data_IF_487799492192
#
_entry.id   IF_487799492192
#
_cell.length_a   1.000
_cell.length_b   1.000
_cell.length_c   1.000
_cell.angle_alpha   90.00
_cell.angle_beta   90.00
_cell.angle_gamma   90.00
#
_symmetry.space_group_name_H-M   'P 1'
#
loop_
_entity.id
_entity.type
_entity.pdbx_description
1 polymer ?
#
# COMPACT_ATOMS: atom_id res chain seq x y z
N UNK A 1 -18.96 9.12 64.88
CA UNK A 1 -18.96 8.36 63.10
C UNK A 1 -20.65 8.99 62.30
N UNK A 2 -21.61 9.20 62.85
CA UNK A 2 -23.12 10.01 62.65
C UNK A 2 -22.74 11.51 62.20
N UNK A 3 -21.87 12.26 62.78
CA UNK A 3 -21.76 13.47 62.60
C UNK A 3 -20.78 13.73 61.09
N UNK A 4 -19.75 12.85 60.95
CA UNK A 4 -19.08 12.62 59.56
C UNK A 4 -19.67 12.32 58.52
N UNK A 5 -20.77 11.22 58.70
CA UNK A 5 -21.84 10.80 57.50
C UNK A 5 -22.51 12.01 57.28
N UNK A 6 -23.15 12.97 58.37
CA UNK A 6 -23.72 14.06 57.51
C UNK A 6 -22.56 15.17 57.00
N UNK A 7 -21.38 15.26 57.30
CA UNK A 7 -20.73 16.16 56.67
C UNK A 7 -20.45 15.60 55.36
N UNK A 8 -20.23 14.26 54.74
CA UNK A 8 -19.62 13.74 53.59
C UNK A 8 -20.68 14.11 52.63
N UNK A 9 -22.06 13.87 53.72
CA UNK A 9 -23.64 13.99 52.52
C UNK A 9 -23.46 15.16 52.18
N UNK A 10 -23.11 16.52 52.68
CA UNK A 10 -22.96 17.53 52.46
C UNK A 10 -22.59 18.08 51.52
N UNK A 11 -21.39 17.57 52.00
CA UNK A 11 -20.41 17.72 50.80
C UNK A 11 -20.24 16.82 49.38
N UNK A 12 -21.12 16.15 49.78
CA UNK A 12 -21.64 15.17 48.23
C UNK A 12 -22.31 15.97 47.49
N UNK A 13 -23.44 17.05 48.23
CA UNK A 13 -24.42 17.61 47.32
C UNK A 13 -23.94 18.69 46.77
N UNK A 14 -22.76 19.38 47.42
CA UNK A 14 -21.90 20.70 46.83
C UNK A 14 -21.80 20.32 45.70
N UNK A 15 -21.03 19.05 44.87
CA UNK A 15 -20.30 18.53 44.24
C UNK A 15 -21.24 17.94 43.08
N UNK A 16 -22.38 17.87 43.35
CA UNK A 16 -23.38 18.09 42.47
C UNK A 16 -24.04 18.97 41.85
N UNK A 17 -23.86 20.36 42.74
CA UNK A 17 -24.34 21.64 42.02
C UNK A 17 -22.96 22.24 41.13
N UNK A 18 -21.76 21.91 40.99
CA UNK A 18 -20.99 22.13 40.45
C UNK A 18 -21.32 21.70 38.80
N UNK A 19 -22.44 21.96 38.51
CA UNK A 19 -21.98 21.78 36.88
C UNK A 19 -21.19 23.02 36.38
N UNK A 20 -20.12 22.71 35.44
CA UNK A 20 -19.78 23.53 34.57
C UNK A 20 -20.58 24.21 33.26
N UNK A 21 -20.54 25.45 33.79
CA UNK A 21 -21.49 25.88 31.97
C UNK A 21 -20.18 25.70 31.00
N UNK A 22 -20.89 25.22 30.13
CA UNK A 22 -21.11 25.07 28.34
C UNK A 22 -19.92 26.41 27.93
N UNK A 23 -18.96 26.87 28.19
CA UNK A 23 -18.51 28.17 27.38
C UNK A 23 -19.41 28.26 25.76
N UNK A 24 -20.68 28.52 25.43
CA UNK A 24 -20.44 28.79 24.20
C UNK A 24 -20.19 29.44 23.37
N UNK A 25 -19.49 29.09 22.04
CA UNK A 25 -18.48 30.05 21.74
C UNK A 25 -19.33 30.95 20.67
N UNK A 26 -19.82 32.55 21.18
CA UNK A 26 -20.34 33.06 20.85
C UNK A 26 -19.34 34.07 19.62
N UNK A 27 -20.13 34.34 18.03
CA UNK A 27 -19.71 35.84 17.64
C UNK A 27 -18.85 36.77 18.47
N UNK A 28 -17.64 37.37 18.34
CA UNK A 28 -16.87 38.27 19.34
C UNK A 28 -18.07 39.69 18.78
N UNK A 29 -18.54 39.44 17.49
CA UNK A 29 -19.31 40.81 17.01
C UNK A 29 -20.38 40.42 16.81
N UNK A 30 -21.56 40.47 17.38
CA UNK A 30 -22.84 39.92 16.68
C UNK A 30 -24.06 40.83 16.29
N UNK A 31 -24.01 40.50 14.80
CA UNK A 31 -25.10 41.38 14.10
C UNK A 31 -26.02 40.19 13.77
N UNK A 32 -27.26 40.64 13.02
CA UNK A 32 -28.66 39.87 12.96
C UNK A 32 -28.51 39.65 11.38
N UNK A 33 -27.96 40.30 10.02
CA UNK A 33 -27.73 40.84 9.07
C UNK A 33 -27.19 39.88 8.17
N UNK A 34 -28.05 38.42 7.76
CA UNK A 34 -27.65 37.60 7.06
C UNK A 34 -26.80 38.03 5.60
N UNK A 35 -25.94 37.53 4.95
CA UNK A 35 -24.97 38.07 3.81
C UNK A 35 -26.28 37.71 2.63
N UNK A 36 -25.36 38.22 1.65
CA UNK A 36 -26.41 37.90 0.19
C UNK A 36 -26.07 37.03 -0.29
N UNK A 37 -27.18 36.02 -0.95
CA UNK A 37 -27.11 34.66 -1.43
C UNK A 37 -25.87 34.68 -2.39
N UNK A 38 -25.02 33.37 -2.29
CA UNK A 38 -23.97 33.38 -3.51
C UNK A 38 -24.90 33.20 -5.25
N UNK A 39 -24.40 33.78 -6.49
CA UNK A 39 -24.54 34.25 -7.64
C UNK A 39 -23.44 33.39 -8.70
N UNK A 40 -24.36 33.29 -9.59
CA UNK A 40 -24.36 32.78 -10.88
C UNK A 40 -23.32 31.33 -10.88
N UNK A 41 -23.83 30.25 -10.46
CA UNK A 41 -23.10 29.56 -10.21
C UNK A 41 -22.96 28.53 -11.59
N UNK A 42 -21.83 27.96 -11.41
CA UNK A 42 -21.41 27.15 -12.88
C UNK A 42 -21.16 26.12 -12.43
N UNK A 43 -21.15 24.83 -13.05
CA UNK A 43 -20.84 23.64 -12.32
C UNK A 43 -19.54 22.74 -13.35
N UNK A 44 -18.35 22.48 -13.03
CA UNK A 44 -17.87 21.59 -13.20
C UNK A 44 -18.11 19.95 -13.03
N UNK A 45 -18.36 18.89 -13.54
CA UNK A 45 -18.31 17.53 -12.74
C UNK A 45 -17.21 16.55 -12.81
N UNK A 46 -17.08 16.25 -12.16
CA UNK A 46 -15.56 15.69 -11.87
C UNK A 46 -16.11 13.56 -11.55
N UNK A 47 -15.22 12.94 -12.04
CA UNK A 47 -15.75 11.53 -11.63
C UNK A 47 -15.76 11.31 -9.91
N UNK A 48 -17.10 11.13 -9.67
CA UNK A 48 -17.94 11.18 -8.13
C UNK A 48 -17.74 12.68 -7.58
N UNK A 49 -17.86 13.36 -8.07
CA UNK A 49 -17.57 14.81 -7.73
C UNK A 49 -18.08 16.18 -8.82
N UNK A 50 -18.09 17.41 -7.92
CA UNK A 50 -18.48 18.49 -9.14
C UNK A 50 -18.10 19.37 -8.58
N UNK A 51 -17.07 20.57 -9.14
CA UNK A 51 -16.55 21.91 -8.43
C UNK A 51 -17.93 22.82 -8.97
N UNK A 52 -18.27 23.39 -8.14
CA UNK A 52 -19.15 24.74 -8.44
C UNK A 52 -18.52 26.00 -8.06
N UNK A 53 -18.45 27.07 -8.93
CA UNK A 53 -18.00 28.25 -9.32
C UNK A 53 -19.02 29.23 -8.95
N UNK A 54 -18.40 30.02 -8.08
CA UNK A 54 -19.96 31.21 -7.83
C UNK A 54 -19.16 32.58 -7.66
N UNK A 55 -20.08 33.87 -7.81
CA UNK A 55 -19.46 35.01 -7.58
C UNK A 55 -20.03 34.98 -5.95
N UNK A 56 -19.25 35.58 -5.16
CA UNK A 56 -19.82 36.30 -3.58
C UNK A 56 -20.38 37.45 -3.53
N UNK A 57 -21.15 36.88 -2.34
CA UNK A 57 -21.95 38.61 -1.84
C UNK A 57 -20.80 39.41 -1.79
N UNK A 58 -21.26 41.14 -1.43
CA UNK A 58 -20.24 41.89 -1.15
C UNK A 58 -19.81 42.28 0.27
N UNK A 59 -20.64 41.14 1.16
CA UNK A 59 -20.93 41.81 2.58
C UNK A 59 -19.34 41.66 3.19
N UNK A 60 -18.81 42.57 3.58
CA UNK A 60 -17.16 42.85 4.31
C UNK A 60 -17.29 41.44 5.18
N UNK A 61 -17.77 40.92 6.38
CA UNK A 61 -17.88 40.17 7.32
C UNK A 61 -17.93 38.27 6.74
N UNK A 62 -18.26 38.53 5.62
CA UNK A 62 -18.52 36.73 5.10
C UNK A 62 -17.56 36.03 5.41
N UNK A 63 -18.01 34.94 6.10
CA UNK A 63 -17.16 33.86 6.52
C UNK A 63 -16.33 32.84 5.55
N UNK A 64 -17.56 31.90 5.04
CA UNK A 64 -17.82 30.95 4.53
C UNK A 64 -18.92 30.55 3.46
N UNK A 65 -18.73 29.95 2.52
CA UNK A 65 -19.76 29.69 1.55
C UNK A 65 -19.53 27.73 2.04
N UNK A 66 -20.80 27.01 2.46
CA UNK A 66 -21.71 25.94 2.90
C UNK A 66 -22.02 25.50 1.82
N UNK A 67 -22.21 24.27 1.24
CA UNK A 67 -22.58 23.07 0.08
C UNK A 67 -23.52 21.94 0.85
N UNK A 68 -24.63 22.07 1.20
CA UNK A 68 -25.53 20.89 1.78
C UNK A 68 -25.85 20.05 0.63
N UNK A 69 -25.11 18.69 0.75
CA UNK A 69 -26.39 17.81 -0.17
C UNK A 69 -26.26 16.08 0.62
N UNK A 70 -26.56 15.04 -0.46
CA UNK A 70 -27.12 13.88 0.24
C UNK A 70 -26.18 12.80 -0.25
N UNK A 71 -25.77 12.15 0.31
CA UNK A 71 -24.90 10.88 -0.63
C UNK A 71 -25.87 9.63 -0.94
N UNK A 72 -25.44 9.06 -1.92
CA UNK A 72 -25.91 7.94 -2.15
C UNK A 72 -26.83 6.52 -1.19
N UNK A 73 -26.03 6.60 0.19
CA UNK A 73 -26.65 6.09 1.03
C UNK A 73 -27.50 6.95 2.46
N UNK A 74 -27.84 8.20 1.50
CA UNK A 74 -28.20 8.73 2.55
C UNK A 74 -28.03 9.86 3.49
N UNK A 75 -26.19 9.66 4.03
CA UNK A 75 -25.71 10.58 4.63
C UNK A 75 -25.77 12.00 4.32
N UNK A 76 -25.96 13.00 4.88
CA UNK A 76 -25.80 14.56 4.72
C UNK A 76 -23.90 15.01 5.03
N UNK A 77 -23.87 15.57 3.72
CA UNK A 77 -22.84 16.17 3.96
C UNK A 77 -22.93 17.93 3.76
N UNK A 78 -21.35 18.21 4.60
CA UNK A 78 -21.65 19.92 4.46
C UNK A 78 -19.90 20.00 3.74
N UNK A 79 -19.64 20.49 3.10
CA UNK A 79 -18.51 21.20 2.09
C UNK A 79 -19.04 22.63 2.72
N UNK A 80 -17.54 23.10 3.28
CA UNK A 80 -17.03 24.81 3.18
C UNK A 80 -16.23 25.28 2.52
N UNK A 81 -16.27 25.98 2.00
CA UNK A 81 -15.15 27.18 1.48
C UNK A 81 -15.21 27.83 1.70
N UNK A 82 -13.84 28.87 2.22
CA UNK A 82 -13.51 29.74 2.56
C UNK A 82 -14.47 31.47 1.66
N UNK A 83 -14.43 32.06 2.79
CA UNK A 83 -15.02 33.82 2.22
C UNK A 83 -13.99 34.18 0.99
N UNK A 84 -12.87 33.74 0.62
CA UNK A 84 -12.14 34.32 0.10
C UNK A 84 -11.72 33.36 -1.47
N UNK A 85 -12.80 32.51 -1.12
CA UNK A 85 -12.64 31.27 -2.15
C UNK A 85 -14.42 31.34 -3.61
N UNK A 86 -13.87 31.57 -4.80
CA UNK A 86 -15.06 31.89 -5.45
C UNK A 86 -15.31 30.20 -6.47
N UNK A 87 -15.60 29.11 -5.58
CA UNK A 87 -15.52 27.56 -5.32
C UNK A 87 -15.87 27.01 -4.61
N UNK A 88 -16.32 26.04 -4.70
CA UNK A 88 -16.23 24.96 -3.61
C UNK A 88 -17.16 23.71 -4.18
N UNK A 89 -16.24 22.34 -3.80
CA UNK A 89 -16.21 21.25 -4.21
C UNK A 89 -16.99 20.32 -3.20
N UNK A 90 -17.95 19.51 -4.49
CA UNK A 90 -18.99 18.40 -3.55
C UNK A 90 -18.37 17.13 -4.07
N UNK A 91 -18.37 16.09 -3.30
CA UNK A 91 -17.35 14.78 -2.94
C UNK A 91 -18.60 13.71 -2.82
N UNK A 92 -18.12 12.34 -3.35
CA UNK A 92 -18.32 11.43 -2.76
C UNK A 92 -19.55 10.58 -3.51
N UNK A 93 -19.78 11.11 -4.85
CA UNK A 93 -21.17 10.74 -5.16
C UNK A 93 -20.45 9.38 -5.86
N UNK A 94 -21.49 7.94 -5.68
CA UNK A 94 -20.95 6.82 -6.01
C UNK A 94 -22.08 6.43 -7.42
N UNK A 95 -22.23 7.49 -8.08
CA UNK A 95 -23.10 7.35 -9.58
C UNK A 95 -23.02 8.95 -10.25
N UNK A 96 -23.70 8.54 -11.69
CA UNK A 96 -23.85 9.62 -12.35
C UNK A 96 -25.12 10.57 -12.34
N UNK A 97 -25.40 9.92 -11.39
CA UNK A 97 -27.45 10.83 -11.40
C UNK A 97 -26.83 12.00 -11.05
N UNK A 98 -28.43 12.90 -11.66
CA UNK A 98 -28.48 14.44 -11.07
C UNK A 98 -28.43 14.37 -9.46
N UNK A 99 -27.69 15.20 -8.63
CA UNK A 99 -27.85 15.51 -7.58
C UNK A 99 -27.87 16.85 -7.34
N UNK A 100 -28.59 17.12 -5.75
CA UNK A 100 -28.96 18.50 -5.63
C UNK A 100 -28.12 19.09 -4.41
N UNK A 101 -27.66 20.10 -5.14
CA UNK A 101 -27.24 20.64 -3.92
C UNK A 101 -27.59 22.19 -3.67
N UNK A 102 -27.41 22.78 -2.12
CA UNK A 102 -27.77 23.61 -1.78
C UNK A 102 -26.56 24.73 -1.25
N UNK A 103 -26.44 25.68 -1.93
CA UNK A 103 -25.58 26.72 -1.17
C UNK A 103 -25.98 27.82 -0.29
N UNK A 104 -24.63 28.04 0.58
CA UNK A 104 -25.54 29.23 1.56
C UNK A 104 -23.98 29.96 1.65
N UNK A 105 -24.41 31.48 1.57
CA UNK A 105 -23.27 32.19 2.16
C UNK A 105 -23.53 32.18 3.90
N UNK A 106 -22.34 31.93 4.87
CA UNK A 106 -22.45 32.34 6.37
C UNK A 106 -21.26 33.32 6.64
N UNK A 107 -21.68 34.73 7.42
CA UNK A 107 -21.13 35.30 7.95
C UNK A 107 -19.63 34.87 9.35
N UNK A 108 -19.37 35.74 9.95
CA UNK A 108 -18.75 36.01 11.32
C UNK A 108 -20.00 35.85 12.21
N UNK A 109 -21.05 36.06 12.11
CA UNK A 109 -22.41 35.96 12.89
C UNK A 109 -23.25 34.75 13.01
N UNK A 110 -22.54 33.81 12.16
CA UNK A 110 -22.97 32.59 11.51
C UNK A 110 -24.79 33.02 11.05
N UNK A 111 -24.90 34.00 11.02
CA UNK A 111 -26.56 34.41 9.96
C UNK A 111 -25.87 33.38 8.70
N UNK A 112 -27.13 33.20 7.71
CA UNK A 112 -26.97 32.32 6.86
C UNK A 112 -27.91 32.80 5.73
N UNK A 113 -27.61 33.11 4.58
CA UNK A 113 -28.08 33.59 3.32
C UNK A 113 -29.23 32.73 2.73
N UNK A 114 -30.17 32.99 2.23
CA UNK A 114 -31.26 32.79 1.48
C UNK A 114 -30.27 31.38 -0.10
N UNK A 115 -31.14 30.20 0.30
CA UNK A 115 -30.47 29.23 -0.12
C UNK A 115 -30.43 29.32 -1.87
N UNK A 116 -28.99 28.83 -2.38
CA UNK A 116 -29.33 28.72 -4.19
C UNK A 116 -29.13 27.30 -4.42
N UNK A 117 -30.07 26.51 -4.93
CA UNK A 117 -30.12 25.76 -5.45
C UNK A 117 -29.00 25.10 -6.65
N UNK A 118 -28.41 24.37 -6.80
CA UNK A 118 -27.80 23.92 -8.46
C UNK A 118 -27.68 22.48 -8.33
N UNK A 119 -27.73 22.07 -9.54
CA UNK A 119 -27.78 20.18 -10.35
C UNK A 119 -26.38 20.26 -10.52
N UNK A 120 -26.00 19.03 -10.12
CA UNK A 120 -24.60 18.45 -10.69
C UNK A 120 -25.01 17.06 -11.06
N UNK A 121 -24.02 16.35 -12.24
CA UNK A 121 -24.31 15.65 -13.09
C UNK A 121 -22.85 14.97 -12.71
N UNK A 122 -22.30 14.20 -11.91
CA UNK A 122 -21.05 14.29 -11.64
C UNK A 122 -20.76 12.50 -12.55
N UNK A 123 -19.05 12.61 -13.42
CA UNK A 123 -18.71 11.94 -13.92
C UNK A 123 -18.26 10.49 -12.69
N UNK A 124 -18.08 9.70 -14.27
CA UNK A 124 -18.40 7.95 -13.51
C UNK A 124 -16.69 7.98 -12.44
N UNK A 125 -17.74 7.79 -10.97
CA UNK A 125 -16.66 7.90 -9.96
C UNK A 125 -15.75 6.63 -10.53
N UNK A 126 -14.19 6.94 -9.33
CA UNK A 126 -13.32 6.33 -9.89
C UNK A 126 -13.09 4.58 -9.45
N UNK A 127 -14.16 4.18 -8.10
CA UNK A 127 -14.55 3.18 -7.42
C UNK A 127 -14.76 1.89 -9.29
N UNK A 128 -15.72 2.82 -10.03
CA UNK A 128 -16.09 2.13 -11.77
C UNK A 128 -15.20 1.85 -12.79
N UNK A 129 -14.64 2.54 -12.89
CA UNK A 129 -13.91 3.16 -13.85
C UNK A 129 -12.42 2.33 -13.29
N UNK A 130 -12.14 1.97 -12.22
CA UNK A 130 -11.05 0.97 -11.94
C UNK A 130 -11.27 -0.11 -12.12
N UNK A 131 -12.41 -0.74 -12.08
CA UNK A 131 -12.93 -1.77 -11.42
C UNK A 131 -13.31 -2.50 -13.35
N UNK A 132 -13.41 -1.58 -14.24
CA UNK A 132 -13.74 -1.94 -15.96
C UNK A 132 -12.05 -2.29 -16.53
N UNK A 133 -10.76 -1.61 -15.10
CA UNK A 133 -9.70 -2.30 -15.63
C UNK A 133 -9.07 -3.55 -15.21
N UNK A 134 -9.37 -4.01 -14.05
CA UNK A 134 -9.37 -5.09 -13.52
C UNK A 134 -8.66 -6.04 -14.73
N UNK A 135 -7.74 -6.62 -14.47
CA UNK A 135 -7.15 -8.02 -14.95
C UNK A 135 -6.66 -9.07 -13.94
N UNK A 136 -7.44 -10.39 -14.11
CA UNK A 136 -6.90 -11.04 -13.18
C UNK A 136 -6.47 -12.64 -13.98
N UNK A 137 -5.59 -12.89 -13.58
CA UNK A 137 -4.54 -14.06 -14.06
C UNK A 137 -4.41 -15.37 -13.01
N UNK A 138 -4.40 -16.37 -13.52
CA UNK A 138 -3.93 -17.52 -12.74
C UNK A 138 -2.07 -17.35 -12.45
N UNK A 139 -1.92 -17.40 -11.18
CA UNK A 139 -0.52 -17.26 -10.91
C UNK A 139 -0.06 -18.73 -9.79
N UNK A 140 1.13 -18.33 -9.47
CA UNK A 140 1.38 -19.11 -8.63
C UNK A 140 1.01 -19.06 -7.54
N UNK A 141 0.59 -20.48 -6.82
CA UNK A 141 -0.04 -20.50 -5.63
C UNK A 141 -1.54 -19.67 -5.71
N UNK A 142 -1.86 -18.68 -6.28
CA UNK A 142 -3.28 -18.24 -6.70
C UNK A 142 -3.74 -17.63 -7.73
N UNK A 143 -3.85 -16.03 -7.84
CA UNK A 143 -3.96 -14.65 -8.70
C UNK A 143 -3.31 -13.61 -8.76
N UNK A 144 -2.91 -13.48 -9.82
CA UNK A 144 -2.26 -12.07 -10.07
C UNK A 144 -3.52 -10.99 -10.91
N UNK A 145 -3.41 -9.86 -9.92
CA UNK A 145 -4.64 -8.83 -10.31
C UNK A 145 -4.11 -7.88 -10.41
N UNK A 146 -4.29 -7.15 -11.58
CA UNK A 146 -3.70 -5.60 -12.26
C UNK A 146 -4.87 -4.51 -12.43
N UNK A 147 -4.48 -3.32 -12.30
CA UNK A 147 -5.61 -2.25 -12.62
C UNK A 147 -4.84 -1.24 -13.03
N UNK A 148 -5.79 -0.22 -13.16
CA UNK A 148 -5.34 1.26 -13.57
C UNK A 148 -5.90 1.83 -13.36
N UNK A 149 -5.52 2.82 -12.77
CA UNK A 149 -6.24 4.15 -11.95
C UNK A 149 -5.52 5.71 -12.23
N UNK A 150 -6.15 5.98 -13.54
CA UNK A 150 -5.83 7.42 -13.83
C UNK A 150 -5.69 8.33 -13.24
N UNK A 151 -6.74 8.09 -12.12
CA UNK A 151 -7.06 9.85 -11.34
C UNK A 151 -5.96 9.23 -10.08
N UNK A 152 -5.60 8.50 -9.83
CA UNK A 152 -4.96 8.74 -8.60
C UNK A 152 -5.68 8.03 -7.13
N UNK A 153 -6.99 8.11 -7.48
CA UNK A 153 -8.11 7.86 -6.64
C UNK A 153 -7.16 6.94 -5.47
N UNK A 154 -7.77 7.52 -4.00
CA UNK A 154 -7.11 6.36 -3.04
C UNK A 154 -8.48 5.49 -2.50
N UNK A 155 -8.28 4.27 -3.14
CA UNK A 155 -8.92 3.01 -3.05
C UNK A 155 -8.34 2.00 -2.20
N UNK A 156 -9.80 1.14 -1.71
CA UNK A 156 -9.38 0.20 -1.40
C UNK A 156 -10.19 -1.17 -2.01
N UNK A 157 -9.23 -2.16 -2.17
CA UNK A 157 -9.18 -3.18 -2.96
C UNK A 157 -9.54 -4.48 -1.90
N UNK A 158 -10.67 -5.11 -1.81
CA UNK A 158 -10.83 -6.17 -1.28
C UNK A 158 -10.57 -8.02 -2.00
N UNK A 159 -10.01 -8.16 -1.67
CA UNK A 159 -9.61 -9.09 -2.92
C UNK A 159 -9.93 -10.48 -1.81
N UNK A 160 -10.56 -11.73 -2.59
CA UNK A 160 -11.65 -12.59 -1.84
C UNK A 160 -10.93 -14.06 -3.07
N UNK A 161 -11.32 -15.35 -1.93
CA UNK A 161 -11.51 -16.20 -2.52
C UNK A 161 -12.77 -17.26 -2.04
N UNK A 162 -13.44 -17.78 -2.94
CA UNK A 162 -13.90 -19.30 -2.37
C UNK A 162 -13.37 -19.96 -1.40
N UNK A 163 -14.15 -20.02 -0.71
CA UNK A 163 -13.66 -21.07 1.10
C UNK A 163 -14.28 -22.97 0.66
N UNK A 164 -13.95 -23.36 1.37
CA UNK A 164 -14.48 -25.07 1.61
C UNK A 164 -15.45 -24.97 1.56
N UNK A 165 -16.80 -24.24 1.42
CA UNK A 165 -18.11 -24.29 1.94
C UNK A 165 -18.63 -23.82 0.09
N UNK A 166 -18.11 -23.10 -0.46
CA UNK A 166 -18.53 -22.48 -1.83
C UNK A 166 -18.81 -20.83 -1.47
N UNK A 167 -17.99 -20.38 -0.48
CA UNK A 167 -18.13 -18.72 -0.06
C UNK A 167 -17.35 -18.01 -0.32
N UNK A 168 -17.44 -16.89 -1.04
CA UNK A 168 -16.30 -16.15 -1.08
C UNK A 168 -16.28 -15.54 0.55
N UNK A 169 -14.85 -15.48 0.78
CA UNK A 169 -14.06 -15.05 2.02
C UNK A 169 -13.02 -14.18 1.73
N UNK A 170 -13.12 -12.83 2.55
CA UNK A 170 -12.08 -11.53 2.42
C UNK A 170 -10.56 -12.64 2.93
N UNK A 171 -9.54 -12.38 1.58
CA UNK A 171 -8.23 -12.68 2.29
C UNK A 171 -7.51 -11.56 2.58
N UNK A 172 -7.78 -10.56 2.40
CA UNK A 172 -6.94 -9.14 1.98
C UNK A 172 -7.70 -7.92 1.87
N UNK A 173 -6.97 -6.69 2.28
CA UNK A 173 -7.70 -5.69 2.15
C UNK A 173 -6.19 -4.61 1.55
N UNK A 174 -5.72 -4.32 0.69
CA UNK A 174 -4.75 -2.96 0.47
C UNK A 174 -5.81 -1.93 -0.51
N UNK A 175 -5.13 -0.60 0.14
CA UNK A 175 -5.06 0.96 0.25
C UNK A 175 -4.00 1.25 -0.70
N UNK A 176 -4.50 1.59 -2.24
CA UNK A 176 -3.67 2.08 -2.95
C UNK A 176 -4.49 3.60 -4.09
N UNK A 177 -3.75 4.07 -4.48
CA UNK A 177 -3.64 5.45 -5.15
C UNK A 177 -2.60 5.63 -6.46
N UNK A 178 -1.91 4.62 -6.74
CA UNK A 178 -1.10 4.25 -7.75
C UNK A 178 -1.75 4.12 -9.24
N UNK A 179 -0.74 4.77 -9.78
CA UNK A 179 -1.66 4.40 -11.78
C UNK A 179 -2.05 3.19 -12.06
N UNK A 180 -0.40 2.76 -11.50
CA UNK A 180 -1.16 1.07 -12.30
C UNK A 180 -0.75 0.00 -11.18
N UNK A 181 -1.57 -0.48 -10.77
CA UNK A 181 -1.23 -1.34 -9.57
C UNK A 181 -1.57 -2.72 -9.85
N UNK A 182 -0.84 -3.71 -9.05
CA UNK A 182 -0.38 -4.47 -9.02
C UNK A 182 -0.65 -5.79 -7.70
N UNK A 183 -1.31 -6.68 -7.33
CA UNK A 183 -1.31 -7.21 -6.25
C UNK A 183 -1.65 -8.95 -6.93
N UNK A 184 -0.86 -9.83 -5.60
CA UNK A 184 -0.70 -11.48 -6.02
C UNK A 184 -1.33 -12.07 -4.43
N UNK A 185 -2.24 -12.94 -4.75
CA UNK A 185 -3.22 -13.74 -3.80
C UNK A 185 -2.16 -14.58 -4.11
N UNK A 186 -2.21 -15.56 -2.83
CA UNK A 186 -1.08 -17.06 -2.96
C UNK A 186 -1.43 -17.82 -1.69
N UNK A 187 -0.84 -18.81 -1.90
CA UNK A 187 -1.14 -19.64 -0.11
C UNK A 187 -2.13 -21.06 -0.73
N UNK A 188 -2.83 -20.95 -2.23
CA UNK A 188 -3.75 -21.58 -2.55
C UNK A 188 -2.91 -23.14 -3.29
N UNK A 189 -3.36 -24.27 -3.56
CA UNK A 189 -3.11 -25.46 -3.91
C UNK A 189 -3.89 -25.34 -5.34
N UNK A 190 -3.33 -25.93 -6.31
CA UNK A 190 -3.93 -26.41 -7.44
C UNK A 190 -5.02 -26.77 -8.08
N UNK A 191 -5.93 -26.22 -7.06
CA UNK A 191 -7.82 -26.86 -7.30
C UNK A 191 -8.10 -25.72 -7.88
N UNK A 192 -8.96 -25.93 -8.76
CA UNK A 192 -10.02 -24.95 -9.11
C UNK A 192 -10.66 -24.04 -7.81
N UNK A 193 -10.89 -22.95 -8.10
CA UNK A 193 -11.47 -22.04 -6.89
C UNK A 193 -11.77 -20.85 -7.45
N UNK A 194 -13.06 -19.93 -7.36
CA UNK A 194 -13.25 -18.76 -7.91
C UNK A 194 -12.48 -17.52 -7.21
N UNK A 195 -11.62 -16.44 -7.37
CA UNK A 195 -11.09 -15.88 -6.56
C UNK A 195 -12.22 -14.35 -7.16
N UNK A 196 -12.32 -13.43 -6.36
CA UNK A 196 -12.86 -11.87 -6.82
C UNK A 196 -12.00 -10.81 -5.96
N UNK A 197 -12.53 -9.88 -6.22
CA UNK A 197 -12.05 -8.12 -6.19
C UNK A 197 -13.19 -7.29 -5.91
N UNK A 198 -13.20 -6.31 -5.16
CA UNK A 198 -14.51 -5.13 -5.07
C UNK A 198 -13.25 -4.48 -4.29
N UNK A 199 -13.48 -2.90 -5.37
CA UNK A 199 -12.95 -1.81 -5.06
C UNK A 199 -13.89 -0.86 -4.43
N UNK A 200 -13.46 -0.28 -3.34
CA UNK A 200 -13.92 0.73 -2.39
C UNK A 200 -13.26 2.51 -2.34
N UNK A 201 -14.42 3.25 -1.94
CA UNK A 201 -13.36 4.58 -2.38
C UNK A 201 -13.88 5.27 -0.35
N UNK A 202 -13.38 5.98 0.04
CA UNK A 202 -13.67 6.71 1.23
C UNK A 202 -14.95 6.94 1.50
N UNK A 203 -15.97 7.13 0.47
CA UNK A 203 -17.49 7.35 0.87
C UNK A 203 -18.19 6.21 0.94
N UNK A 204 -17.66 4.94 1.13
CA UNK A 204 -18.39 3.87 0.82
C UNK A 204 -19.25 3.58 -0.31
N UNK A 205 -18.34 4.01 -1.58
CA UNK A 205 -19.23 4.08 -2.69
C UNK A 205 -18.35 2.45 -2.98
N UNK A 206 -18.98 1.70 -3.73
CA UNK A 206 -18.76 0.01 -4.26
C UNK A 206 -18.60 -0.13 -5.53
N UNK A 207 -18.17 -0.72 -6.08
CA UNK A 207 -18.25 -1.46 -7.48
C UNK A 207 -18.94 -2.79 -7.31
N UNK A 208 -19.24 -3.32 -8.00
CA UNK A 208 -19.53 -4.59 -8.90
C UNK A 208 -18.48 -5.42 -8.21
N UNK A 209 -18.75 -6.97 -7.88
CA UNK A 209 -17.49 -7.82 -7.43
C UNK A 209 -16.96 -8.43 -8.89
N UNK A 210 -15.53 -7.72 -9.22
CA UNK A 210 -14.98 -8.75 -10.55
C UNK A 210 -14.61 -10.04 -9.96
N UNK A 211 -14.92 -11.08 -10.56
CA UNK A 211 -14.96 -12.56 -10.45
C UNK A 211 -14.00 -13.29 -11.66
N UNK A 212 -13.05 -14.48 -11.11
CA UNK A 212 -12.19 -15.18 -12.18
C UNK A 212 -12.33 -16.78 -11.92
N UNK A 213 -12.58 -17.49 -12.24
CA UNK A 213 -12.29 -19.08 -11.76
C UNK A 213 -10.97 -19.38 -12.22
N UNK A 214 -10.09 -20.06 -11.56
CA UNK A 214 -8.85 -20.75 -11.93
C UNK A 214 -8.54 -21.80 -10.94
N UNK A 215 -7.53 -22.59 -11.79
CA UNK A 215 -7.33 -23.11 -11.18
C UNK A 215 -5.22 -23.10 -10.98
N UNK A 216 -5.15 -22.86 -9.42
CA UNK A 216 -3.64 -21.98 -9.41
C UNK A 216 -2.69 -22.98 -10.03
N UNK A 217 -1.13 -21.98 -10.64
CA UNK A 217 -0.20 -23.02 -10.32
C UNK A 217 0.34 -23.21 -9.55
N UNK A 218 0.68 -24.67 -9.79
CA UNK A 218 1.40 -25.46 -8.00
C UNK A 218 2.94 -24.53 -7.86
N UNK A 219 3.12 -24.64 -6.71
CA UNK A 219 4.15 -23.31 -5.75
C UNK A 219 4.55 -24.18 -4.71
N UNK A 220 6.27 -24.31 -4.46
CA UNK A 220 6.65 -25.17 -3.24
C UNK A 220 8.04 -24.35 -3.05
N UNK A 221 8.44 -24.01 -1.95
CA UNK A 221 9.31 -23.86 -1.12
C UNK A 221 10.77 -24.53 -2.03
N UNK A 222 11.63 -24.00 -2.59
CA UNK A 222 12.60 -24.97 -3.40
C UNK A 222 13.19 -25.73 -2.21
N UNK A 223 13.64 -26.70 -2.18
CA UNK A 223 14.78 -27.27 -1.24
C UNK A 223 16.46 -26.79 -1.35
N UNK A 224 16.87 -26.32 -0.16
CA UNK A 224 18.07 -25.86 0.10
C UNK A 224 19.46 -26.74 0.01
N UNK A 225 18.97 -28.03 0.52
CA UNK A 225 19.78 -29.38 0.38
C UNK A 225 21.47 -28.70 -0.75
N UNK A 226 20.66 -29.00 -1.93
CA UNK A 226 21.72 -29.07 -3.04
C UNK A 226 22.07 -27.35 -3.74
N UNK A 227 21.61 -26.23 -2.76
CA UNK A 227 22.48 -25.14 -3.15
C UNK A 227 23.90 -24.65 -2.90
N UNK A 228 24.47 -24.09 -3.82
CA UNK A 228 25.75 -23.83 -3.72
C UNK A 228 26.20 -22.66 -4.10
N UNK A 229 27.26 -22.38 -3.81
CA UNK A 229 28.08 -20.79 -3.92
C UNK A 229 28.29 -21.12 -5.25
N UNK A 230 28.25 -20.27 -5.72
CA UNK A 230 29.42 -20.37 -7.45
C UNK A 230 29.89 -19.14 -7.74
N UNK A 231 31.09 -19.02 -6.91
CA UNK A 231 32.48 -17.78 -7.39
C UNK A 231 32.69 -18.05 -8.59
N UNK A 232 32.25 -16.89 -9.24
CA UNK A 232 33.05 -15.71 -10.29
C UNK A 232 34.30 -15.04 -10.26
N UNK A 233 34.29 -14.99 -11.27
CA UNK A 233 35.47 -13.93 -11.06
C UNK A 233 35.82 -12.26 -10.71
N UNK A 234 34.27 -11.52 -10.70
CA UNK A 234 34.18 -10.53 -10.09
C UNK A 234 32.95 -10.54 -9.35
N UNK A 235 32.87 -12.21 -8.63
CA UNK A 235 31.91 -12.25 -7.39
C UNK A 235 32.69 -11.61 -5.69
N UNK A 236 32.61 -11.18 -4.97
CA UNK A 236 33.05 -10.92 -4.00
C UNK A 236 34.09 -12.18 -3.64
N UNK A 237 35.70 -11.74 -3.56
CA UNK A 237 36.85 -12.58 -3.09
C UNK A 237 36.64 -13.30 -1.45
N UNK A 238 36.08 -12.57 -0.84
CA UNK A 238 35.75 -13.75 0.83
C UNK A 238 35.11 -14.59 0.37
N UNK A 239 34.01 -14.52 -0.99
CA UNK A 239 32.51 -15.81 -0.79
C UNK A 239 31.89 -15.86 0.44
N UNK A 240 31.62 -14.51 0.62
CA UNK A 240 30.61 -14.25 1.98
C UNK A 240 30.82 -14.89 3.62
N UNK A 241 32.06 -15.33 3.09
CA UNK A 241 32.51 -15.70 4.58
C UNK A 241 33.53 -15.07 5.61
N UNK A 242 32.80 -13.89 5.71
CA UNK A 242 33.70 -12.79 6.50
C UNK A 242 33.29 -12.51 7.76
N UNK A 243 34.56 -12.73 8.26
CA UNK A 243 33.85 -12.34 10.56
C UNK A 243 33.34 -13.71 10.65
N UNK A 244 32.50 -13.60 11.76
CA UNK A 244 31.23 -14.73 11.86
C UNK A 244 30.72 -15.38 10.50
N UNK A 245 30.04 -14.62 9.76
CA UNK A 245 29.22 -15.28 8.89
C UNK A 245 30.31 -16.33 7.97
N UNK A 246 29.38 -16.97 7.24
CA UNK A 246 29.23 -18.08 6.35
C UNK A 246 28.24 -17.89 5.11
N UNK A 247 28.67 -18.50 3.80
CA UNK A 247 28.03 -18.31 2.74
C UNK A 247 26.47 -19.22 2.82
N UNK A 248 26.54 -20.30 3.43
CA UNK A 248 25.51 -20.84 3.54
C UNK A 248 24.66 -20.86 4.25
N UNK A 249 25.14 -19.53 5.52
CA UNK A 249 24.02 -19.12 6.43
C UNK A 249 22.71 -17.98 5.75
N UNK A 250 23.36 -17.71 4.16
CA UNK A 250 22.46 -17.09 3.70
C UNK A 250 21.16 -18.38 3.35
N UNK A 251 21.27 -19.20 3.35
CA UNK A 251 20.63 -20.12 3.07
C UNK A 251 20.06 -21.20 3.74
N UNK A 252 20.42 -21.30 5.04
CA UNK A 252 20.29 -22.46 5.85
C UNK A 252 18.85 -22.72 6.93
N UNK A 253 18.03 -21.93 6.05
CA UNK A 253 16.71 -21.76 7.23
C UNK A 253 17.04 -21.27 8.76
N UNK A 254 17.66 -20.85 8.91
CA UNK A 254 17.70 -19.94 10.24
C UNK A 254 17.92 -18.63 9.62
N UNK A 255 16.86 -17.78 10.06
CA UNK A 255 17.05 -16.38 10.17
C UNK A 255 17.53 -15.42 10.72
N UNK A 256 18.43 -16.42 11.87
CA UNK A 256 18.98 -15.51 12.93
C UNK A 256 20.36 -15.77 12.64
N UNK A 257 21.41 -16.44 11.39
CA UNK A 257 22.71 -16.33 11.22
C UNK A 257 22.58 -15.75 9.62
N UNK A 258 23.77 -15.48 9.14
CA UNK A 258 23.68 -14.19 8.40
C UNK A 258 25.45 -14.64 7.49
N UNK A 259 25.81 -14.31 6.37
CA UNK A 259 26.70 -14.59 5.28
C UNK A 259 26.80 -13.20 5.38
N UNK A 260 28.52 -13.24 5.00
CA UNK A 260 28.75 -11.55 5.32
C UNK A 260 30.05 -10.95 4.13
N UNK A 261 30.37 -9.77 4.18
CA UNK A 261 31.56 -9.25 3.02
C UNK A 261 32.47 -9.29 3.96
N UNK A 262 33.80 -8.78 2.86
CA UNK A 262 34.27 -8.10 3.87
C UNK A 262 34.76 -6.24 3.56
N UNK A 263 34.64 -5.25 4.80
CA UNK A 263 34.44 -4.24 4.20
C UNK A 263 35.48 -3.16 3.64
N UNK A 264 35.10 -3.06 2.18
CA UNK A 264 36.17 -2.31 1.52
C UNK A 264 37.37 -3.46 0.30
N UNK A 265 37.72 -4.47 1.02
CA UNK A 265 38.38 -5.53 -0.12
C UNK A 265 37.60 -5.97 -0.87
N UNK A 266 36.46 -5.85 -0.94
CA UNK A 266 35.74 -6.98 -1.65
C UNK A 266 34.95 -6.19 -2.72
N UNK A 267 35.21 -5.06 -3.05
CA UNK A 267 34.50 -4.19 -4.55
C UNK A 267 33.23 -3.62 -3.99
N UNK A 268 32.67 -3.53 -5.37
CA UNK A 268 31.49 -2.84 -5.33
C UNK A 268 31.13 -2.78 -6.69
N UNK A 269 29.65 -3.48 -7.44
CA UNK A 269 28.94 -3.51 -6.51
C UNK A 269 29.32 -5.24 -5.65
N UNK A 270 28.27 -5.80 -4.53
CA UNK A 270 28.63 -7.19 -4.53
C UNK A 270 27.71 -7.65 -4.52
N UNK A 271 28.16 -9.34 -5.49
CA UNK A 271 27.88 -10.11 -5.78
C UNK A 271 27.82 -11.34 -4.97
N UNK A 272 26.49 -12.26 -5.57
CA UNK A 272 26.33 -13.34 -4.96
C UNK A 272 25.46 -14.44 -5.96
N UNK A 273 26.08 -15.70 -6.35
CA UNK A 273 26.17 -16.27 -7.08
C UNK A 273 25.26 -17.78 -6.65
N UNK A 274 24.05 -18.18 -6.75
CA UNK A 274 24.04 -19.28 -6.51
C UNK A 274 23.82 -20.16 -7.52
N UNK A 275 24.09 -21.44 -7.20
CA UNK A 275 23.22 -22.81 -8.53
C UNK A 275 22.26 -23.18 -7.24
N UNK A 276 20.86 -23.45 -7.80
CA UNK A 276 20.00 -23.81 -6.80
C UNK A 276 19.63 -24.83 -6.84
N UNK A 277 20.95 -26.01 -7.59
CA UNK A 277 20.63 -27.27 -8.19
C UNK A 277 19.75 -28.07 -8.79
N UNK A 278 19.10 -27.29 -9.34
CA UNK A 278 17.57 -27.43 -10.16
C UNK A 278 17.47 -26.76 -10.70
N UNK A 279 16.64 -27.27 -12.55
CA UNK A 279 16.23 -25.89 -13.21
C UNK A 279 14.51 -25.76 -12.72
N UNK A 280 14.68 -24.87 -12.29
CA UNK A 280 13.13 -24.25 -11.70
C UNK A 280 12.63 -22.93 -12.91
N UNK A 281 11.56 -22.88 -12.35
CA UNK A 281 10.21 -22.04 -12.65
C UNK A 281 10.17 -21.21 -11.60
N UNK A 282 10.78 -20.07 -11.58
CA UNK A 282 10.69 -19.26 -10.09
C UNK A 282 9.35 -19.00 -10.02
N UNK A 283 8.81 -18.90 -8.71
CA UNK A 283 7.39 -17.54 -8.71
C UNK A 283 7.64 -16.71 -7.55
N UNK A 284 8.58 -16.58 -6.58
CA UNK A 284 9.04 -15.16 -5.55
C UNK A 284 9.93 -15.76 -5.72
N UNK A 285 11.13 -14.97 -4.39
CA UNK A 285 12.17 -14.87 -3.46
C UNK A 285 11.86 -14.20 -1.98
N UNK A 286 12.08 -14.35 -0.97
CA UNK A 286 12.20 -13.88 0.19
C UNK A 286 13.41 -13.37 0.40
N UNK A 287 13.87 -12.35 1.14
CA UNK A 287 14.91 -11.85 1.55
C UNK A 287 15.41 -11.56 3.06
N UNK A 288 15.33 -12.24 3.99
CA UNK A 288 15.22 -11.54 5.14
C UNK A 288 16.82 -10.64 5.27
N UNK A 289 16.70 -10.04 6.32
CA UNK A 289 17.68 -8.68 6.54
C UNK A 289 18.27 -9.79 7.95
N UNK A 290 19.53 -9.72 7.92
CA UNK A 290 20.23 -9.88 9.07
C UNK A 290 19.39 -9.04 10.40
N UNK A 291 18.68 -10.44 11.17
CA UNK A 291 18.00 -9.75 12.40
C UNK A 291 18.88 -8.68 13.35
N UNK A 292 20.02 -9.19 13.66
CA UNK A 292 20.09 -8.23 14.91
C UNK A 292 20.76 -6.35 14.23
N UNK A 293 20.38 -6.17 12.66
CA UNK A 293 20.34 -5.16 12.45
C UNK A 293 19.58 -4.29 11.37
N UNK A 294 18.19 -4.81 11.68
CA UNK A 294 17.28 -4.60 11.34
C UNK A 294 16.84 -3.48 10.62
N UNK A 295 16.94 -2.91 9.12
CA UNK A 295 16.90 -1.41 8.43
C UNK A 295 18.25 -0.90 8.38
N UNK A 296 19.45 -1.24 8.28
CA UNK A 296 20.58 -0.50 9.16
C UNK A 296 21.66 -1.66 8.16
N UNK A 297 23.02 -1.17 8.50
CA UNK A 297 24.27 -1.68 8.28
C UNK A 297 24.40 -2.28 6.56
N UNK A 298 24.91 -3.49 6.80
CA UNK A 298 25.05 -4.09 5.36
C UNK A 298 24.00 -5.06 4.63
N UNK A 299 22.86 -4.45 5.39
CA UNK A 299 21.37 -5.34 4.67
C UNK A 299 21.24 -4.79 3.16
N UNK A 300 20.81 -5.34 2.94
CA UNK A 300 20.67 -4.88 0.85
C UNK A 300 19.33 -4.20 0.81
N UNK A 301 19.42 -2.96 0.46
CA UNK A 301 18.35 -1.67 0.53
C UNK A 301 17.66 -1.51 -1.11
N UNK A 302 19.08 -2.32 -2.06
CA UNK A 302 18.54 -1.83 -3.44
C UNK A 302 19.39 -3.35 -4.28
N UNK A 303 19.28 -4.13 -4.70
CA UNK A 303 19.55 -4.90 -5.64
C UNK A 303 18.81 -5.41 -7.39
N UNK A 304 19.83 -6.05 -7.72
CA UNK A 304 19.27 -6.81 -8.91
C UNK A 304 19.53 -8.30 -8.51
N UNK A 305 18.47 -8.94 -9.66
CA UNK A 305 18.11 -10.88 -9.42
C UNK A 305 18.64 -10.52 -10.99
N UNK A 306 19.37 -11.57 -11.19
CA UNK A 306 19.14 -12.19 -12.63
C UNK A 306 19.19 -13.95 -12.62
N UNK A 307 18.96 -14.32 -13.66
CA UNK A 307 18.88 -15.91 -13.82
C UNK A 307 19.33 -16.44 -15.40
N UNK A 308 20.16 -17.45 -15.16
CA UNK A 308 20.29 -18.46 -16.40
C UNK A 308 20.12 -19.67 -16.30
N UNK A 309 19.79 -20.74 -16.77
CA UNK A 309 19.67 -21.70 -16.78
C UNK A 309 21.03 -23.25 -17.08
N UNK A 310 21.63 -22.25 -18.07
CA UNK A 310 23.30 -23.00 -18.03
C UNK A 310 24.09 -22.50 -17.05
N UNK A 311 25.13 -22.93 -17.00
CA UNK A 311 26.54 -22.79 -16.53
C UNK A 311 27.51 -21.28 -16.77
N UNK A 312 27.17 -20.30 -15.72
CA UNK A 312 27.67 -18.97 -15.93
C UNK A 312 29.34 -18.85 -16.33
N UNK A 313 29.67 -18.10 -17.25
CA UNK A 313 30.63 -17.95 -17.28
C UNK A 313 31.71 -17.52 -15.92
N UNK A 314 32.74 -18.15 -16.20
CA UNK A 314 33.52 -17.65 -15.07
C UNK A 314 34.09 -16.54 -14.95
N UNK A 315 34.10 -15.46 -15.57
CA UNK A 315 34.45 -14.07 -15.60
C UNK A 315 33.42 -13.25 -14.98
N UNK A 316 32.34 -14.13 -14.70
CA UNK A 316 31.03 -13.52 -14.42
C UNK A 316 30.74 -12.29 -14.71
N UNK A 317 30.80 -12.34 -15.99
CA UNK A 317 30.13 -11.52 -17.45
C UNK A 317 28.14 -11.65 -17.05
N UNK A 318 27.64 -10.94 -17.50
CA UNK A 318 26.04 -11.16 -17.41
C UNK A 318 25.77 -11.33 -18.81
N UNK A 319 26.32 -11.94 -19.71
CA UNK A 319 26.20 -12.40 -20.95
C UNK A 319 25.21 -13.69 -20.88
N UNK A 320 24.01 -13.51 -21.94
CA UNK A 320 23.65 -14.15 -21.63
C UNK A 320 22.31 -14.49 -20.10
N UNK A 321 22.80 -13.60 -19.42
CA UNK A 321 21.80 -13.64 -18.26
C UNK A 321 20.68 -13.32 -18.52
N UNK A 322 19.32 -13.57 -18.03
CA UNK A 322 18.32 -12.72 -18.17
C UNK A 322 17.66 -12.04 -16.48
N UNK A 323 17.23 -10.81 -17.01
CA UNK A 323 17.14 -9.57 -16.42
C UNK A 323 16.11 -9.52 -15.59
N UNK A 324 15.63 -10.71 -14.21
CA UNK A 324 14.67 -11.01 -13.33
C UNK A 324 14.00 -10.09 -12.50
N UNK A 325 14.89 -9.18 -12.28
CA UNK A 325 14.27 -7.98 -11.37
C UNK A 325 15.94 -6.70 -11.40
N UNK A 326 15.27 -5.84 -12.15
CA UNK A 326 16.49 -5.04 -12.06
C UNK A 326 16.10 -3.85 -12.39
N UNK A 327 16.83 -2.62 -11.46
CA UNK A 327 16.74 -1.39 -11.56
C UNK A 327 17.16 -0.78 -13.04
N UNK A 328 16.26 0.21 -13.33
CA UNK A 328 15.75 1.20 -12.60
C UNK A 328 13.81 0.46 -13.22
N UNK A 329 13.40 -0.43 -13.47
CA UNK A 329 12.67 -0.50 -14.45
C UNK A 329 11.68 -1.42 -13.15
N UNK A 330 12.03 -2.96 -12.52
CA UNK A 330 11.45 -3.39 -11.47
C UNK A 330 12.29 -4.22 -10.61
N UNK A 331 13.61 -3.31 -10.33
CA UNK A 331 14.86 -4.05 -9.43
C UNK A 331 14.15 -4.04 -7.82
N UNK A 332 14.96 -4.47 -7.12
CA UNK A 332 14.66 -5.12 -5.70
C UNK A 332 14.44 -4.15 -5.12
N UNK A 333 13.48 -3.52 -4.33
CA UNK A 333 13.83 -2.37 -2.73
C UNK A 333 13.15 -2.85 -2.18
N UNK A 334 14.09 -3.12 -0.84
CA UNK A 334 13.67 -3.55 0.53
C UNK A 334 12.91 -2.54 0.76
N UNK A 335 12.14 -2.75 1.64
CA UNK A 335 10.78 -1.52 2.24
C UNK A 335 11.03 -1.81 3.64
N UNK A 336 10.64 -0.82 4.32
CA UNK A 336 10.62 -0.44 5.64
C UNK A 336 8.77 0.37 5.50
N UNK A 337 7.90 -0.43 6.44
CA UNK A 337 6.90 -0.22 6.54
C UNK A 337 6.50 1.05 7.35
N UNK A 338 7.37 0.95 8.72
CA UNK A 338 6.74 2.13 9.37
C UNK A 338 8.19 4.07 8.94
N UNK A 339 8.01 4.99 9.06
CA UNK A 339 8.81 5.83 9.10
C UNK A 339 9.31 6.47 10.29
N UNK A 340 8.98 5.23 11.64
CA UNK A 340 9.52 5.46 12.82
C UNK A 340 10.76 4.79 13.15
N UNK A 341 11.82 4.36 12.05
CA UNK A 341 13.43 3.96 12.07
C UNK A 341 13.54 2.61 12.16
N UNK A 342 12.26 1.76 12.12
CA UNK A 342 12.81 0.44 12.05
C UNK A 342 11.83 -0.81 13.18
N UNK A 343 11.45 0.29 14.39
CA UNK A 343 11.15 -0.26 15.64
C UNK A 343 9.48 -0.29 16.10
N UNK A 344 8.85 0.07 15.20
CA UNK A 344 7.34 -0.37 14.90
C UNK A 344 7.05 -1.88 15.34
N UNK A 345 6.02 -2.12 15.62
CA UNK A 345 5.36 -3.13 15.56
C UNK A 345 5.18 -3.89 14.59
N UNK A 346 4.71 -3.07 13.03
CA UNK A 346 4.54 -2.92 11.79
C UNK A 346 6.20 -3.91 11.15
N UNK A 347 7.05 -3.13 11.50
CA UNK A 347 8.55 -2.94 10.72
C UNK A 347 9.31 -4.28 11.47
N UNK A 348 9.08 -4.84 12.78
CA UNK A 348 9.30 -6.09 13.38
C UNK A 348 8.68 -7.67 12.77
N UNK A 349 7.53 -7.39 12.36
CA UNK A 349 6.65 -8.51 11.64
C UNK A 349 7.30 -8.53 10.11
N UNK A 350 7.32 -7.02 9.51
CA UNK A 350 8.46 -6.98 8.15
C UNK A 350 9.48 -7.62 8.06
N UNK A 351 10.26 -7.29 9.64
CA UNK A 351 11.74 -7.77 9.43
C UNK A 351 11.31 -9.56 9.61
N UNK A 352 10.79 -9.53 10.11
CA UNK A 352 10.49 -11.24 10.18
C UNK A 352 9.78 -12.21 9.10
N UNK A 353 9.40 -11.53 8.46
CA UNK A 353 8.76 -12.28 7.69
C UNK A 353 9.52 -12.15 6.01
N UNK A 354 10.53 -11.02 5.81
CA UNK A 354 11.58 -11.02 4.99
C UNK A 354 10.94 -9.98 3.88
N UNK A 355 11.71 -9.17 2.85
CA UNK A 355 11.14 -8.72 1.60
C UNK A 355 11.07 -9.81 0.52
N UNK A 356 9.77 -9.36 0.51
CA UNK A 356 9.30 -10.52 -0.82
C UNK A 356 9.12 -10.12 -1.94
N UNK A 357 9.93 -10.47 -3.19
CA UNK A 357 9.87 -10.17 -4.86
C UNK A 357 9.30 -11.34 -5.83
N UNK A 358 8.39 -11.11 -6.29
CA UNK A 358 7.56 -11.51 -7.32
C UNK A 358 8.23 -11.78 -8.73
N UNK A 359 8.17 -12.87 -8.87
CA UNK A 359 8.70 -13.45 -10.52
C UNK A 359 6.99 -13.16 -11.30
N UNK A 360 7.11 -13.37 -12.80
CA UNK A 360 6.00 -13.40 -13.73
C UNK A 360 6.00 -14.90 -14.07
N UNK A 361 4.67 -15.02 -14.88
CA UNK A 361 4.97 -16.43 -16.19
C UNK A 361 5.48 -16.32 -17.00
N UNK A 362 6.28 -15.06 -17.32
CA UNK A 362 6.85 -14.66 -18.20
C UNK A 362 8.40 -14.86 -18.34
N UNK A 363 8.88 -14.55 -17.20
CA UNK A 363 10.07 -14.79 -16.29
C UNK A 363 10.86 -16.24 -16.72
N UNK A 364 11.85 -16.35 -17.34
CA UNK A 364 12.35 -17.44 -17.71
C UNK A 364 12.54 -18.88 -16.95
N UNK A 365 12.72 -20.04 -17.05
CA UNK A 365 13.43 -21.09 -16.11
C UNK A 365 14.71 -21.01 -16.27
N UNK A 366 15.65 -21.53 -15.14
CA UNK A 366 16.62 -20.81 -14.52
C UNK A 366 17.02 -21.77 -13.62
N UNK A 367 18.64 -22.19 -13.32
CA UNK A 367 18.92 -22.86 -12.75
C UNK A 367 20.15 -21.99 -11.37
N UNK A 368 20.67 -20.85 -11.88
CA UNK A 368 21.54 -19.79 -11.31
C UNK A 368 20.89 -19.04 -11.37
N UNK A 369 20.55 -18.48 -10.12
CA UNK A 369 20.73 -17.45 -9.15
C UNK A 369 21.64 -16.40 -8.86
N UNK A 370 21.36 -14.93 -9.89
CA UNK A 370 22.86 -13.63 -9.29
C UNK A 370 22.23 -12.53 -8.46
N UNK A 371 21.86 -12.42 -7.59
CA UNK A 371 22.00 -10.58 -6.52
C UNK A 371 23.30 -9.92 -7.11
N UNK A 372 22.90 -9.38 -7.70
CA UNK A 372 23.86 -7.85 -7.94
C UNK A 372 22.88 -6.71 -6.59
N UNK A 373 23.99 -6.45 -5.70
CA UNK A 373 23.70 -5.29 -4.42
C UNK A 373 24.22 -4.31 -5.07
N UNK A 374 23.17 -2.53 -5.19
CA UNK A 374 23.94 -1.35 -5.46
C UNK A 374 23.89 -1.04 -4.10
N UNK A 375 23.50 -0.75 -3.16
CA UNK A 375 23.26 0.00 -2.00
C UNK A 375 22.56 -1.29 -1.03
N UNK A 376 23.02 -0.49 0.48
CA UNK A 376 22.54 -1.28 2.10
C UNK A 376 22.06 -0.27 2.33
N UNK A 377 20.97 -0.59 3.75
CA UNK A 377 20.44 0.70 4.50
C UNK A 377 21.24 1.53 5.31
N UNK A 378 22.85 0.84 5.60
CA UNK A 378 23.41 1.72 6.37
C UNK A 378 24.65 2.37 4.84
N UNK A 379 24.36 2.30 3.91
CA UNK A 379 25.55 2.94 2.66
C UNK A 379 26.72 2.46 3.12
N UNK A 380 27.01 1.08 3.53
CA UNK A 380 28.37 0.32 4.04
C UNK A 380 28.97 -0.28 2.56
N UNK A 381 30.35 -0.35 3.27
CA UNK A 381 31.01 -0.64 2.00
C UNK A 381 30.97 -2.64 2.13
N UNK A 382 30.13 -2.56 2.63
CA UNK A 382 29.74 -4.33 3.05
C UNK A 382 28.25 -4.60 2.85
N UNK A 383 28.05 -6.17 2.49
CA UNK A 383 26.88 -6.51 2.33
C UNK A 383 27.04 -7.89 3.30
N UNK A 384 25.08 -8.38 3.86
CA UNK A 384 25.02 -9.63 4.42
C UNK A 384 23.53 -9.76 4.26
N UNK A 385 23.37 -11.30 3.75
CA UNK A 385 21.81 -11.48 4.18
C UNK A 385 22.04 -12.32 5.54
N UNK A 386 20.32 -12.33 5.88
CA UNK A 386 19.71 -12.93 6.56
C UNK A 386 20.03 -14.55 6.28
N UNK A 387 19.05 -14.51 5.37
CA UNK A 387 18.23 -15.77 4.73
C UNK A 387 17.76 -15.59 3.30
N UNK A 388 17.71 -16.06 2.30
CA UNK A 388 17.08 -16.24 0.99
C UNK A 388 16.49 -17.44 0.49
N UNK A 389 15.29 -17.28 0.30
CA UNK A 389 14.41 -18.66 0.07
C UNK A 389 13.65 -17.71 -1.36
N UNK A 390 13.47 -18.97 -2.12
CA UNK A 390 12.95 -19.15 -3.42
C UNK A 390 12.29 -20.31 -3.51
N UNK A 391 10.65 -19.73 -4.16
CA UNK A 391 9.98 -20.57 -4.46
C UNK A 391 9.68 -20.40 -6.03
N UNK A 392 8.60 -21.56 -6.37
CA UNK A 392 8.62 -22.18 -7.76
C UNK A 392 7.86 -23.64 -8.02
N UNK A 393 8.61 -24.24 -9.28
CA UNK A 393 8.43 -25.27 -9.75
C UNK A 393 9.41 -25.72 -10.19
N UNK A 394 9.71 -27.28 -9.75
CA UNK A 394 11.24 -28.09 -10.24
C UNK A 394 10.75 -28.35 -11.49
N UNK A 395 11.28 -28.46 -12.28
CA UNK A 395 11.41 -28.20 -14.42
C UNK A 395 12.12 -29.81 -13.72
N UNK A 396 13.66 -29.76 -13.59
CA UNK A 396 14.40 -30.33 -13.84
C UNK A 396 15.36 -30.79 -12.72
N UNK A 397 16.39 -31.79 -12.31
CA UNK A 397 16.94 -32.22 -11.22
C UNK A 397 18.60 -31.88 -11.79
#
# INVERSE_FOLDING_TARGET
MKKYIYLIAIIGIVTLLSGCEEDTHKPIFPDSDPPGPVTNPQVENLPGAAVISYSLPSDEDLLYVKAEYTLSDGRKVVSKSSGYLHMIQVEGFGDTDEKTVTLYAVDRSENVSSPVTVKVNPELPDVHSVKSTIQMVGDFGGVRFRWDNENNASLAFFFMAEDSTGTLSLLDVIYSGVTEGEYTIRGFEPEEREFAVVVRDRWDNYSDTSKITVTPLYEEKLDKENWVLVQLDNDVPSGWNAWEGRAEYAWDDDINTFNHTYAGSDGWPQRLTLDLGATVKLSRVIVHQRQTFAYRHGNPRLMDIWGIKEEPAQDGSLDNWFPLRVAPDNGCVARQPSLEGGTAAEDEEHLLNGDEYSFTLDDPEVRYVRFVIHETWGLTGFSHFGEITFYGQVVEE
#
